data_IF_374225513706
#
_entry.id   IF_374225513706
#
_cell.length_a   1.000
_cell.length_b   1.000
_cell.length_c   1.000
_cell.angle_alpha   90.00
_cell.angle_beta   90.00
_cell.angle_gamma   90.00
#
_symmetry.space_group_name_H-M   'P 1'
#
loop_
_entity.id
_entity.type
_entity.pdbx_description
1 polymer ?
#
# COMPACT_ATOMS: atom_id res chain seq x y z
N UNK A 1 20.06 -14.54 30.62
CA UNK A 1 18.52 -14.58 30.03
C UNK A 1 18.44 -15.36 28.97
N UNK A 2 17.83 -16.49 29.08
CA UNK A 2 17.72 -17.25 27.87
C UNK A 2 16.02 -15.71 27.15
N UNK A 3 16.40 -15.63 26.37
CA UNK A 3 15.08 -15.15 25.62
C UNK A 3 13.93 -16.14 25.46
N UNK A 4 12.70 -15.65 25.01
CA UNK A 4 11.84 -16.04 24.82
C UNK A 4 11.68 -16.97 23.68
N UNK A 5 12.62 -16.52 22.46
CA UNK A 5 12.89 -17.13 21.44
C UNK A 5 13.78 -18.13 21.04
N UNK A 6 15.02 -18.41 22.32
CA UNK A 6 15.25 -19.95 23.01
C UNK A 6 14.91 -20.56 23.19
N UNK A 7 13.48 -20.47 24.11
CA UNK A 7 12.82 -21.52 24.87
C UNK A 7 11.83 -22.23 23.59
N UNK A 8 11.67 -21.49 22.19
CA UNK A 8 11.22 -22.51 21.06
C UNK A 8 12.02 -22.82 20.14
N UNK A 9 13.84 -23.20 20.41
CA UNK A 9 14.59 -23.43 20.07
C UNK A 9 15.16 -22.38 18.91
N UNK A 10 14.85 -21.37 18.40
CA UNK A 10 14.99 -19.89 17.64
C UNK A 10 16.10 -19.05 18.11
N UNK A 11 17.20 -19.07 17.01
CA UNK A 11 18.53 -18.45 16.89
C UNK A 11 17.95 -16.90 17.19
N UNK A 12 18.27 -15.62 18.05
CA UNK A 12 18.30 -14.67 17.73
C UNK A 12 19.00 -14.21 17.03
N UNK A 13 18.83 -12.81 15.82
CA UNK A 13 19.89 -12.78 15.13
C UNK A 13 20.18 -11.62 15.08
N UNK A 14 20.98 -10.72 15.00
CA UNK A 14 21.79 -9.23 14.32
C UNK A 14 21.45 -9.04 12.94
N UNK A 15 20.33 -8.02 13.19
CA UNK A 15 19.29 -7.90 12.10
C UNK A 15 20.08 -6.08 11.74
N UNK A 16 21.62 -6.20 10.92
CA UNK A 16 22.07 -4.83 10.05
C UNK A 16 20.96 -4.85 8.76
N UNK A 17 20.28 -5.61 8.38
CA UNK A 17 19.20 -4.85 6.97
C UNK A 17 18.42 -3.97 7.24
N UNK A 18 17.90 -3.52 8.29
CA UNK A 18 16.96 -2.40 8.77
C UNK A 18 15.48 -3.56 8.83
N UNK A 19 14.35 -2.73 8.55
CA UNK A 19 13.22 -2.98 8.84
C UNK A 19 12.74 -4.01 7.34
N UNK A 20 12.88 -5.62 8.26
CA UNK A 20 12.80 -6.33 7.02
C UNK A 20 11.58 -7.34 7.53
N UNK A 21 10.44 -7.26 6.87
CA UNK A 21 9.14 -8.77 7.65
C UNK A 21 9.84 -9.42 7.88
N UNK A 22 10.64 -10.82 7.16
CA UNK A 22 11.35 -11.87 7.23
C UNK A 22 12.10 -11.74 8.62
N UNK A 23 12.22 -10.77 9.05
CA UNK A 23 13.39 -10.56 10.27
C UNK A 23 12.66 -9.72 11.69
N UNK A 24 11.11 -10.10 11.37
CA UNK A 24 10.17 -9.79 12.39
C UNK A 24 9.99 -8.20 12.28
N UNK A 25 10.67 -7.48 11.17
CA UNK A 25 10.57 -5.93 11.13
C UNK A 25 11.70 -4.99 11.84
N UNK A 26 11.74 -4.44 12.70
CA UNK A 26 12.55 -3.90 13.83
C UNK A 26 12.35 -4.02 15.54
N UNK A 27 13.41 -4.24 15.80
CA UNK A 27 13.17 -4.07 17.52
C UNK A 27 12.34 -2.78 17.69
N UNK A 28 11.02 -3.21 18.35
CA UNK A 28 10.32 -2.33 18.90
C UNK A 28 10.80 -1.36 20.24
N UNK A 29 10.54 0.18 19.82
CA UNK A 29 10.74 0.98 21.09
C UNK A 29 10.29 0.01 22.20
N UNK A 30 11.14 0.39 23.84
CA UNK A 30 9.83 0.11 24.90
C UNK A 30 9.16 1.23 25.27
N UNK A 31 9.02 1.96 24.64
CA UNK A 31 7.61 3.17 25.33
C UNK A 31 6.54 2.35 24.31
N UNK A 32 6.54 1.93 22.90
CA UNK A 32 5.55 0.92 22.02
C UNK A 32 4.82 -0.35 22.86
N UNK A 33 6.02 -1.07 23.24
CA UNK A 33 5.81 -2.43 23.76
C UNK A 33 5.19 -1.99 24.71
N UNK A 34 5.73 -1.16 26.25
CA UNK A 34 4.65 -0.98 27.25
C UNK A 34 3.47 -0.46 26.75
N UNK A 35 3.13 0.25 26.00
CA UNK A 35 2.19 0.62 25.13
C UNK A 35 1.35 -0.54 24.98
N UNK A 36 1.53 -1.08 24.11
CA UNK A 36 1.09 -2.87 23.40
C UNK A 36 0.61 -3.41 24.91
N UNK A 37 1.33 -3.54 25.74
CA UNK A 37 1.45 -4.50 27.00
C UNK A 37 -0.13 -3.72 28.24
N UNK A 38 0.13 -2.30 28.23
CA UNK A 38 -1.17 -2.26 28.60
C UNK A 38 -2.53 -2.21 27.63
N UNK A 39 -2.35 -1.86 26.36
CA UNK A 39 -3.78 -1.92 25.88
C UNK A 39 -4.21 -3.07 25.99
N UNK A 40 -3.65 -4.74 25.93
CA UNK A 40 -3.78 -5.90 26.10
C UNK A 40 -4.82 -6.48 27.45
N UNK A 41 -4.52 -5.68 28.04
CA UNK A 41 -5.65 -5.80 29.38
C UNK A 41 -7.24 -5.15 29.22
N UNK A 42 -7.74 -4.23 27.96
CA UNK A 42 -8.89 -3.79 27.92
C UNK A 42 -9.52 -4.09 26.71
N UNK A 43 -10.93 -4.10 26.32
CA UNK A 43 -11.49 -4.38 25.20
C UNK A 43 -12.05 -2.83 25.32
N UNK A 44 -11.92 -2.54 24.07
CA UNK A 44 -12.14 -1.10 23.07
C UNK A 44 -13.14 -1.48 22.14
N UNK A 45 -14.01 -0.33 21.83
CA UNK A 45 -14.31 -0.27 20.57
C UNK A 45 -13.68 -0.29 19.05
N UNK A 46 -13.53 -0.89 18.27
CA UNK A 46 -12.25 -0.77 17.38
C UNK A 46 -12.17 0.21 16.10
N UNK A 47 -13.56 0.74 15.60
CA UNK A 47 -14.24 1.86 15.35
C UNK A 47 -13.71 3.05 16.22
N UNK A 48 -14.04 3.34 17.10
CA UNK A 48 -13.43 4.26 17.82
C UNK A 48 -11.81 4.50 17.80
N UNK A 49 -11.30 3.13 18.09
CA UNK A 49 -9.64 3.17 18.31
C UNK A 49 -9.34 3.70 16.87
N UNK A 50 -10.01 2.94 15.93
CA UNK A 50 -9.35 3.94 14.27
C UNK A 50 -9.82 4.99 14.19
N UNK A 51 -10.96 5.76 14.66
CA UNK A 51 -10.91 7.06 14.42
C UNK A 51 -9.77 7.82 15.27
N UNK A 52 -9.38 7.63 16.95
CA UNK A 52 -8.45 8.02 17.09
C UNK A 52 -7.11 7.73 16.14
N UNK A 53 -6.74 6.65 16.03
CA UNK A 53 -5.26 6.27 15.34
C UNK A 53 -5.41 7.34 13.83
N UNK A 54 -6.88 7.91 13.24
CA UNK A 54 -6.56 8.57 12.17
C UNK A 54 -6.52 10.36 12.29
N UNK A 55 -7.40 10.38 13.45
CA UNK A 55 -6.57 11.92 13.70
C UNK A 55 -5.25 12.11 14.20
N UNK A 56 -4.83 10.76 14.53
CA UNK A 56 -3.15 11.55 15.05
C UNK A 56 -2.30 11.09 13.99
N UNK A 57 -2.68 10.37 12.85
CA UNK A 57 -2.04 10.38 11.57
C UNK A 57 -2.04 11.14 10.91
N UNK A 58 -3.55 11.45 10.73
CA UNK A 58 -3.70 13.17 9.83
C UNK A 58 -2.90 14.41 10.50
N UNK A 59 -2.75 14.26 11.70
CA UNK A 59 -2.14 15.30 12.42
C UNK A 59 -0.56 15.79 12.13
N UNK A 60 0.09 14.09 12.09
CA UNK A 60 1.75 14.43 12.12
C UNK A 60 2.18 14.29 10.28
N UNK A 61 1.29 14.13 9.67
CA UNK A 61 1.49 14.03 8.42
C UNK A 61 0.92 14.75 7.60
N UNK A 62 0.32 15.31 7.54
CA UNK A 62 -1.01 16.74 7.22
C UNK A 62 -1.88 16.07 6.29
N UNK A 63 -1.95 14.44 5.91
CA UNK A 63 -3.04 13.99 5.49
C UNK A 63 -4.74 14.44 6.03
N UNK A 64 -5.25 14.61 4.97
CA UNK A 64 -6.65 14.62 5.30
C UNK A 64 -7.20 13.59 6.43
N UNK A 65 -6.04 12.57 6.43
CA UNK A 65 -6.97 10.97 7.10
C UNK A 65 -5.91 10.14 7.06
N UNK A 66 -5.85 8.89 7.88
CA UNK A 66 -4.79 7.86 8.25
C UNK A 66 -5.54 6.73 8.64
N UNK A 67 -5.41 5.57 8.31
CA UNK A 67 -6.21 4.33 8.36
C UNK A 67 -5.33 3.45 9.03
N UNK A 68 -5.17 2.59 10.26
CA UNK A 68 -3.93 1.62 10.57
C UNK A 68 -4.26 0.12 10.18
N UNK A 69 -3.48 -0.69 9.18
CA UNK A 69 -3.80 -1.41 8.80
C UNK A 69 -2.49 -2.81 9.49
N UNK A 70 -2.78 -3.89 9.09
CA UNK A 70 -1.58 -5.47 9.65
C UNK A 70 -0.96 -5.25 8.76
N UNK A 71 -0.21 -4.20 8.05
CA UNK A 71 0.15 -3.81 7.38
C UNK A 71 0.35 -3.91 5.75
N UNK A 72 1.34 -3.21 5.06
CA UNK A 72 1.47 -2.78 3.95
C UNK A 72 0.95 -3.43 2.64
N UNK A 73 0.69 -4.75 2.70
CA UNK A 73 -0.17 -5.57 1.86
C UNK A 73 -1.57 -5.32 1.88
N UNK A 74 -2.29 -5.28 3.20
CA UNK A 74 -3.32 -5.01 3.69
C UNK A 74 -3.75 -3.45 3.92
N UNK A 75 -3.05 -2.35 3.81
CA UNK A 75 -3.32 -1.22 3.24
C UNK A 75 -3.40 -1.08 1.54
N UNK A 76 -2.54 -1.89 0.77
CA UNK A 76 -2.41 -2.02 -0.65
C UNK A 76 -4.34 -2.24 -1.29
N UNK A 77 -4.57 -3.56 -0.58
CA UNK A 77 -5.99 -4.25 -0.60
C UNK A 77 -7.30 -3.06 -0.39
N UNK A 78 -6.88 -2.52 0.82
CA UNK A 78 -8.35 -2.19 1.08
C UNK A 78 -8.12 -0.93 0.60
N UNK A 79 -7.32 0.48 0.05
CA UNK A 79 -6.91 1.13 -0.26
C UNK A 79 -7.80 1.22 -1.95
N UNK A 80 -7.50 0.26 -2.95
CA UNK A 80 -7.93 -0.50 -3.77
C UNK A 80 -9.58 -0.59 -3.68
N UNK A 81 -9.78 -1.37 -2.89
CA UNK A 81 -11.23 -2.00 -2.23
C UNK A 81 -11.89 -0.51 -2.72
N UNK A 82 -11.18 0.22 -1.90
CA UNK A 82 -11.80 1.78 -1.61
C UNK A 82 -12.52 2.51 -3.00
N UNK A 83 -11.15 2.65 -3.84
CA UNK A 83 -11.38 3.04 -4.92
C UNK A 83 -12.46 2.51 -6.12
N UNK A 84 -12.49 1.37 -5.91
CA UNK A 84 -13.54 0.05 -6.55
C UNK A 84 -14.77 -0.09 -5.97
N UNK A 85 -15.18 0.17 -5.08
CA UNK A 85 -16.18 0.12 -4.28
C UNK A 85 -17.17 1.59 -3.65
N UNK A 86 -16.19 2.83 -3.63
CA UNK A 86 -16.62 3.89 -2.79
C UNK A 86 -16.93 3.69 -1.68
N UNK A 87 -18.15 4.05 -0.69
CA UNK A 87 -18.83 3.58 0.52
C UNK A 87 -20.32 2.61 0.08
N UNK A 88 -20.09 2.24 -1.03
CA UNK A 88 -21.38 1.31 -1.53
C UNK A 88 -21.20 -0.28 -1.04
N UNK A 89 -22.46 -0.84 0.26
CA UNK A 89 -21.89 -2.20 0.36
C UNK A 89 -22.63 -3.22 -0.21
N UNK A 90 -22.88 -2.59 -1.34
CA UNK A 90 -23.52 -3.94 -2.01
C UNK A 90 -22.08 -4.29 -3.19
N UNK A 91 -21.40 -3.27 -3.67
CA UNK A 91 -20.00 -3.83 -4.12
C UNK A 91 -19.04 -4.11 -3.55
N UNK A 92 -18.97 -3.52 -2.49
CA UNK A 92 -18.38 -4.07 -1.01
C UNK A 92 -18.26 -5.80 -0.85
N UNK A 93 -19.44 -6.10 -0.89
CA UNK A 93 -20.02 -7.53 -0.28
C UNK A 93 -19.44 -8.07 -2.22
N UNK A 94 -19.30 -8.12 -3.10
CA UNK A 94 -19.25 -8.53 -4.36
C UNK A 94 -17.74 -8.81 -4.04
N UNK A 95 -16.78 -7.67 -4.28
CA UNK A 95 -15.48 -8.39 -4.10
C UNK A 95 -15.32 -9.47 -3.72
N UNK A 96 -14.34 -10.58 -4.77
CA UNK A 96 -13.49 -9.83 -5.59
C UNK A 96 -14.11 -9.85 -6.82
N UNK A 97 -15.69 -9.79 -7.23
CA UNK A 97 -16.58 -9.86 -8.23
C UNK A 97 -16.38 -8.13 -8.54
N UNK A 98 -16.00 -7.94 -9.78
CA UNK A 98 -15.64 -6.36 -10.04
C UNK A 98 -16.19 -6.26 -11.53
N UNK A 99 -16.93 -7.18 -11.90
CA UNK A 99 -17.73 -7.01 -12.91
C UNK A 99 -18.66 -5.76 -12.90
N UNK A 100 -19.03 -5.15 -13.63
CA UNK A 100 -19.33 -3.49 -13.95
C UNK A 100 -18.99 -2.50 -12.93
N UNK A 101 -17.92 -2.92 -12.59
CA UNK A 101 -17.25 -1.30 -11.32
C UNK A 101 -16.38 -0.76 -12.49
N UNK A 102 -15.94 0.43 -11.99
CA UNK A 102 -14.76 0.71 -12.20
C UNK A 102 -13.60 -0.58 -11.94
N UNK A 103 -12.85 -1.03 -12.78
CA UNK A 103 -12.09 -2.12 -12.08
C UNK A 103 -10.48 -1.83 -12.83
N UNK A 104 -10.10 -0.66 -13.42
CA UNK A 104 -8.86 -0.79 -13.86
C UNK A 104 -8.19 -0.15 -13.01
N UNK A 105 -6.54 -0.29 -13.00
CA UNK A 105 -5.36 -0.15 -11.96
C UNK A 105 -4.42 0.02 -13.05
N UNK A 106 -3.83 1.82 -13.33
CA UNK A 106 -2.96 1.81 -13.93
C UNK A 106 -2.16 1.79 -13.39
N UNK A 107 -0.37 1.10 -13.90
CA UNK A 107 0.82 1.23 -13.20
C UNK A 107 1.85 1.39 -14.59
N UNK A 108 2.69 1.55 -14.29
CA UNK A 108 4.28 1.70 -14.77
C UNK A 108 4.93 0.10 -14.38
N UNK A 109 5.27 -0.62 -15.15
CA UNK A 109 5.87 -1.88 -15.36
C UNK A 109 7.26 -1.56 -14.77
N UNK A 110 8.19 -1.04 -15.03
CA UNK A 110 8.59 -0.77 -13.99
C UNK A 110 8.68 -0.80 -12.17
N UNK A 111 7.56 -0.45 -12.12
CA UNK A 111 6.29 -0.75 -10.63
C UNK A 111 6.23 -1.88 -10.06
N UNK A 112 6.25 -2.96 -11.36
CA UNK A 112 5.94 -4.07 -10.90
C UNK A 112 7.11 -4.52 -9.49
N UNK A 113 5.93 -5.44 -8.46
CA UNK A 113 6.84 -5.73 -7.43
C UNK A 113 5.66 -7.01 -6.39
N UNK A 114 6.39 -7.82 -5.47
CA UNK A 114 5.42 -8.79 -4.95
C UNK A 114 4.48 -8.19 -4.60
N UNK A 115 4.22 -6.57 -4.02
CA UNK A 115 2.70 -6.12 -3.36
C UNK A 115 1.87 -6.29 -4.31
N UNK A 116 2.30 -6.22 -5.54
CA UNK A 116 0.89 -5.76 -6.65
C UNK A 116 0.24 -6.92 -6.65
N UNK A 117 0.02 -8.32 -5.87
CA UNK A 117 -0.62 -9.32 -5.28
C UNK A 117 -2.09 -8.92 -4.57
N UNK A 118 -1.44 -7.81 -3.42
CA UNK A 118 -2.66 -7.60 -2.76
C UNK A 118 -3.54 -6.33 -3.57
N UNK A 119 -3.13 -6.00 -4.69
CA UNK A 119 -3.72 -4.44 -5.18
C UNK A 119 -4.94 -5.36 -6.07
N UNK A 120 -4.31 -6.97 -6.50
CA UNK A 120 -4.97 -7.62 -7.78
C UNK A 120 -6.09 -8.68 -6.98
N UNK A 121 -5.88 -8.99 -5.83
CA UNK A 121 -6.13 -9.47 -5.06
C UNK A 121 -8.31 -9.09 -4.89
N UNK A 122 -7.89 -7.67 -5.08
CA UNK A 122 -9.33 -7.16 -5.05
C UNK A 122 -10.45 -7.15 -6.33
N UNK A 123 -9.63 -8.30 -7.24
CA UNK A 123 -10.24 -8.50 -8.28
C UNK A 123 -10.34 -7.98 -9.97
N UNK A 124 -9.17 -6.43 -9.78
CA UNK A 124 -9.03 -5.49 -10.80
C UNK A 124 -8.37 -6.00 -11.62
N UNK A 125 -8.28 -5.63 -12.97
CA UNK A 125 -7.64 -5.54 -13.71
C UNK A 125 -6.12 -4.57 -14.32
N UNK A 126 -5.17 -5.08 -13.92
CA UNK A 126 -3.82 -4.59 -13.85
C UNK A 126 -3.25 -4.15 -15.50
N UNK A 127 -3.08 -2.51 -15.88
CA UNK A 127 -3.03 -1.72 -16.73
C UNK A 127 -1.77 -1.59 -16.70
N UNK A 128 -0.80 -2.02 -17.50
CA UNK A 128 0.95 -1.39 -17.50
C UNK A 128 0.91 -0.86 -18.63
N UNK A 129 1.64 0.21 -17.89
CA UNK A 129 1.94 1.70 -18.91
C UNK A 129 4.26 1.05 -19.11
N UNK A 130 4.65 2.05 -20.09
CA UNK A 130 6.03 2.02 -20.02
C UNK A 130 6.18 1.17 -20.20
N UNK A 131 7.85 1.29 -20.54
CA UNK A 131 8.96 0.00 -20.89
C UNK A 131 9.68 -0.47 -19.55
N UNK A 132 9.91 -1.88 -19.15
CA UNK A 132 10.27 -2.58 -18.28
C UNK A 132 11.69 -2.55 -18.29
N UNK A 133 12.37 -2.66 -19.26
CA UNK A 133 13.47 -2.49 -19.85
C UNK A 133 14.33 -1.85 -18.74
N UNK A 134 15.13 -1.90 -17.65
CA UNK A 134 15.79 -0.95 -17.16
C UNK A 134 17.24 -1.32 -17.31
N UNK A 135 17.47 -2.23 -18.28
CA UNK A 135 18.98 -3.02 -18.08
C UNK A 135 19.59 -2.80 -19.46
N UNK A 136 18.91 -2.60 -20.29
CA UNK A 136 19.24 -2.33 -21.88
C UNK A 136 20.25 -1.04 -22.19
N UNK A 137 20.55 -0.36 -21.61
CA UNK A 137 21.29 0.91 -20.62
C UNK A 137 21.12 2.04 -22.52
N UNK A 138 20.75 1.66 -23.23
CA UNK A 138 20.22 2.26 -24.44
C UNK A 138 19.32 3.38 -24.51
N UNK A 139 19.21 4.67 -23.29
CA UNK A 139 18.04 5.46 -23.00
C UNK A 139 16.81 4.76 -23.29
N UNK A 140 16.16 3.83 -22.39
CA UNK A 140 15.48 3.37 -22.52
C UNK A 140 14.81 3.70 -21.10
N UNK A 141 13.31 4.38 -21.08
CA UNK A 141 12.74 5.47 -19.90
C UNK A 141 11.88 4.34 -18.99
N UNK A 142 11.72 4.69 -18.13
CA UNK A 142 10.38 3.92 -17.56
C UNK A 142 8.99 4.77 -17.65
N UNK A 143 7.98 4.76 -17.48
CA UNK A 143 6.42 5.31 -17.97
C UNK A 143 6.67 6.87 -17.94
N UNK A 144 6.06 7.57 -18.88
CA UNK A 144 6.16 8.92 -19.02
C UNK A 144 4.29 9.46 -18.78
N UNK A 145 4.39 10.91 -18.03
CA UNK A 145 2.77 11.31 -17.62
C UNK A 145 1.62 11.11 -18.49
N UNK A 146 2.11 11.13 -20.09
CA UNK A 146 1.10 10.98 -21.29
C UNK A 146 1.00 9.50 -21.63
N UNK A 147 2.08 8.21 -21.41
CA UNK A 147 1.04 7.39 -20.76
C UNK A 147 0.47 6.89 -20.07
N UNK A 148 0.83 7.54 -18.85
CA UNK A 148 -0.38 6.97 -17.75
C UNK A 148 -2.10 7.64 -18.23
N UNK A 149 -1.74 9.18 -18.38
CA UNK A 149 -2.84 9.77 -19.23
C UNK A 149 -3.83 9.09 -20.68
N UNK A 150 -3.00 8.28 -21.30
CA UNK A 150 -3.60 7.90 -22.43
C UNK A 150 -4.12 6.19 -22.34
N UNK A 151 -3.82 5.91 -20.97
CA UNK A 151 -4.52 4.42 -20.34
C UNK A 151 -5.67 4.37 -19.36
N UNK A 152 -5.87 5.68 -19.31
CA UNK A 152 -6.70 6.67 -18.27
C UNK A 152 -7.92 5.93 -19.03
N UNK A 153 -9.17 5.84 -18.64
CA UNK A 153 -10.43 5.37 -19.00
C UNK A 153 -11.57 5.60 -18.15
N UNK A 154 -12.61 5.43 -18.62
CA UNK A 154 -14.03 4.81 -17.77
C UNK A 154 -13.76 4.47 -16.72
N UNK A 155 -13.44 2.97 -16.75
CA UNK A 155 -12.96 2.27 -15.72
C UNK A 155 -11.68 1.98 -15.38
N UNK A 156 -11.55 3.01 -15.20
CA UNK A 156 -9.96 3.42 -14.22
C UNK A 156 -10.59 3.90 -13.03
N UNK A 157 -9.93 2.71 -11.94
CA UNK A 157 -10.32 3.36 -10.80
C UNK A 157 -9.20 4.05 -9.73
N UNK A 158 -8.07 3.92 -10.38
CA UNK A 158 -6.88 4.56 -9.26
C UNK A 158 -5.52 4.24 -10.52
N UNK A 159 -4.36 4.75 -10.27
CA UNK A 159 -3.10 4.88 -10.44
C UNK A 159 -2.06 3.85 -9.61
N UNK A 160 -1.60 2.81 -9.28
CA UNK A 160 -0.67 2.41 -8.89
C UNK A 160 0.88 2.93 -8.79
N UNK A 161 1.39 3.75 -7.98
CA UNK A 161 2.57 4.49 -8.05
C UNK A 161 3.41 3.88 -6.74
N UNK A 162 4.77 3.33 -7.21
CA UNK A 162 5.76 3.14 -6.25
C UNK A 162 6.50 3.93 -6.36
N UNK A 163 6.92 4.85 -4.74
CA UNK A 163 7.85 5.88 -4.80
C UNK A 163 8.89 5.55 -4.09
N UNK A 164 10.15 5.51 -4.53
CA UNK A 164 12.14 5.47 -4.61
C UNK A 164 12.42 7.18 -4.94
N UNK A 165 14.22 7.53 -4.42
CA UNK A 165 14.57 8.10 -4.66
C UNK A 165 14.72 8.31 -5.94
N UNK A 166 15.00 7.38 -6.65
CA UNK A 166 14.96 7.56 -7.96
C UNK A 166 13.36 7.29 -9.16
N UNK A 167 12.73 6.83 -8.65
CA UNK A 167 10.71 6.94 -9.50
C UNK A 167 11.21 7.88 -10.66
N UNK A 168 10.92 7.36 -12.04
CA UNK A 168 10.54 7.93 -12.61
C UNK A 168 9.03 7.90 -13.69
N UNK A 169 7.90 8.90 -13.77
CA UNK A 169 8.01 10.29 -13.77
C UNK A 169 8.27 10.38 -12.34
N UNK A 170 8.32 11.63 -11.31
CA UNK A 170 8.13 11.83 -10.66
C UNK A 170 6.47 11.95 -9.90
N UNK A 171 6.34 11.90 -8.60
CA UNK A 171 5.13 11.42 -8.02
C UNK A 171 3.88 12.77 -8.28
N UNK A 172 4.51 13.98 -8.45
CA UNK A 172 3.28 15.38 -8.49
C UNK A 172 3.29 15.16 -9.97
N UNK A 173 4.17 14.72 -11.25
CA UNK A 173 3.30 14.78 -12.33
C UNK A 173 2.52 13.50 -12.83
N UNK A 174 2.78 13.06 -11.99
CA UNK A 174 1.52 11.12 -11.98
C UNK A 174 0.45 11.88 -11.40
N UNK A 175 0.51 12.51 -10.45
CA UNK A 175 -0.79 12.80 -9.19
C UNK A 175 -1.81 13.90 -10.56
N UNK A 176 -1.12 14.97 -10.95
CA UNK A 176 -1.65 15.70 -11.93
C UNK A 176 -2.33 15.15 -12.94
N UNK A 177 -2.20 13.91 -13.88
CA UNK A 177 -2.53 13.22 -14.16
C UNK A 177 -3.80 12.62 -14.10
N UNK A 178 -3.23 12.01 -12.91
CA UNK A 178 -4.60 11.93 -12.01
C UNK A 178 -6.31 12.19 -11.60
N UNK A 179 -5.41 13.57 -11.35
CA UNK A 179 -6.34 14.69 -10.88
C UNK A 179 -7.09 14.85 -12.17
N UNK A 180 -6.37 14.98 -13.22
CA UNK A 180 -7.10 15.59 -14.66
C UNK A 180 -8.06 14.83 -14.88
N UNK A 181 -8.10 13.69 -15.01
CA UNK A 181 -9.04 12.70 -15.28
C UNK A 181 -9.83 12.66 -13.98
N UNK A 182 -9.95 12.78 -13.03
CA UNK A 182 -11.06 12.97 -12.19
C UNK A 182 -11.01 11.61 -11.18
#
# INVERSE_FOLDING_TARGET
MDNIYERFGVRPIINASGPATRLSGAIMAPEVADAMREASQWCVDIDQLQGAACAIIARHTGAEAGYVTSGAAAGLLLSTAACVTGLDPTKMNRLPDTKGMRNRVVMARSHRNFYDHAVRSVGIELVEVGIADRYSGAGVRDAEPWEYAAAIDDNTAAIFYVAYAHTQPDLVSVVEVAHAAG
#
